data_IF_813681469553
#
_entry.id   IF_813681469553
#
_cell.length_a   1.000
_cell.length_b   1.000
_cell.length_c   1.000
_cell.angle_alpha   90.00
_cell.angle_beta   90.00
_cell.angle_gamma   90.00
#
_symmetry.space_group_name_H-M   'P 1'
#
loop_
_entity.id
_entity.type
_entity.pdbx_description
1 polymer ?
#
# COMPACT_ATOMS: atom_id res chain seq x y z
N UNK A 1 22.83 22.17 51.40
CA UNK A 1 23.59 20.84 50.85
C UNK A 1 22.72 20.39 50.02
N UNK A 2 21.25 20.08 50.30
CA UNK A 2 20.30 19.82 49.07
C UNK A 2 20.04 20.39 48.08
N UNK A 3 19.92 21.85 47.81
CA UNK A 3 19.74 22.32 46.66
C UNK A 3 20.72 21.34 45.17
N UNK A 4 22.07 21.04 45.57
CA UNK A 4 23.07 21.09 44.50
C UNK A 4 22.86 19.27 44.00
N UNK A 5 22.15 18.57 44.72
CA UNK A 5 21.70 17.37 44.35
C UNK A 5 20.34 16.90 43.47
N UNK A 6 19.45 18.21 43.22
CA UNK A 6 18.47 18.40 42.57
C UNK A 6 18.70 18.82 41.59
N UNK A 7 19.97 19.64 41.32
CA UNK A 7 20.10 19.84 40.23
C UNK A 7 20.98 18.95 39.40
N UNK A 8 22.04 17.97 39.81
CA UNK A 8 22.64 16.83 39.36
C UNK A 8 21.69 15.97 38.84
N UNK A 9 20.59 15.29 39.63
CA UNK A 9 19.88 14.69 39.18
C UNK A 9 18.89 15.13 37.51
N UNK A 10 18.30 16.51 37.97
CA UNK A 10 17.69 17.34 36.76
C UNK A 10 18.34 16.73 35.18
N UNK A 11 19.83 17.37 35.72
CA UNK A 11 20.88 17.40 34.26
C UNK A 11 21.03 15.75 33.87
N UNK A 12 21.21 14.84 34.82
CA UNK A 12 21.04 13.36 34.28
C UNK A 12 19.77 12.93 33.71
N UNK A 13 18.48 13.46 33.99
CA UNK A 13 17.14 13.00 33.47
C UNK A 13 17.41 13.73 32.07
N UNK A 14 18.01 14.71 31.98
CA UNK A 14 18.04 15.62 30.27
C UNK A 14 18.71 15.06 29.75
N UNK A 15 19.66 14.55 29.92
CA UNK A 15 20.94 14.04 29.38
C UNK A 15 20.55 12.44 28.92
N UNK A 16 19.46 11.66 29.64
CA UNK A 16 19.01 10.70 29.23
C UNK A 16 18.20 10.81 28.26
N UNK A 17 17.25 11.50 28.24
CA UNK A 17 15.80 11.58 26.87
C UNK A 17 16.82 12.13 25.89
N UNK A 18 17.75 12.66 25.85
CA UNK A 18 18.61 12.88 24.10
C UNK A 18 19.06 11.91 23.80
N UNK A 19 19.43 10.37 24.71
CA UNK A 19 19.97 10.14 24.39
C UNK A 19 18.79 8.64 23.24
N UNK A 20 17.77 8.69 23.75
CA UNK A 20 16.79 7.68 22.52
C UNK A 20 16.31 8.38 21.31
N UNK A 21 16.85 9.76 21.14
CA UNK A 21 16.26 10.10 19.85
C UNK A 21 17.19 9.81 18.61
N UNK A 22 17.41 8.84 18.59
CA UNK A 22 18.51 7.76 17.31
C UNK A 22 17.29 7.13 16.94
N UNK A 23 16.10 7.62 16.25
CA UNK A 23 14.95 6.86 15.26
C UNK A 23 16.02 6.53 13.92
N UNK A 24 15.91 4.92 14.03
CA UNK A 24 16.83 4.74 12.80
C UNK A 24 15.76 4.85 11.70
N UNK A 25 16.68 5.89 10.40
CA UNK A 25 15.37 6.09 9.38
C UNK A 25 16.14 4.69 8.48
N UNK A 26 14.89 3.85 8.44
CA UNK A 26 15.53 2.67 7.94
C UNK A 26 14.77 3.06 6.63
N UNK A 27 15.58 3.27 5.31
CA UNK A 27 15.56 4.01 4.51
C UNK A 27 14.67 2.98 3.54
N UNK A 28 13.11 3.08 3.51
CA UNK A 28 12.48 2.07 2.98
C UNK A 28 12.86 1.78 1.65
N UNK A 29 12.98 0.07 0.77
CA UNK A 29 13.44 0.15 -0.38
C UNK A 29 12.93 1.03 -1.37
N UNK A 30 13.03 1.49 -2.78
CA UNK A 30 11.87 2.56 -3.10
C UNK A 30 10.81 1.62 -3.32
N UNK A 31 9.66 1.99 -3.57
CA UNK A 31 8.82 1.45 -4.14
C UNK A 31 8.25 1.07 -5.92
N UNK A 32 8.17 -0.32 -5.84
CA UNK A 32 7.90 -0.87 -7.03
C UNK A 32 6.61 -0.65 -7.23
N UNK A 33 5.95 0.12 -8.77
CA UNK A 33 4.60 0.02 -8.88
C UNK A 33 4.23 -1.22 -10.33
N UNK A 34 3.63 -2.25 -10.05
CA UNK A 34 3.39 -3.30 -10.90
C UNK A 34 1.99 -3.16 -11.86
N UNK A 35 1.61 -2.57 -12.83
CA UNK A 35 0.38 -2.05 -13.64
C UNK A 35 -0.57 -2.98 -14.20
N UNK A 36 -1.18 -4.25 -14.18
CA UNK A 36 -1.62 -4.84 -14.86
C UNK A 36 -2.47 -4.14 -15.82
N UNK A 37 -2.66 -4.10 -17.04
CA UNK A 37 -3.91 -4.29 -17.52
C UNK A 37 -4.49 -5.00 -18.78
N UNK A 38 -5.65 -5.42 -18.80
CA UNK A 38 -6.28 -6.25 -19.59
C UNK A 38 -7.02 -5.84 -20.84
N UNK A 39 -7.43 -6.09 -22.22
CA UNK A 39 -7.47 -5.49 -23.24
C UNK A 39 -9.19 -5.97 -22.86
N UNK A 40 -10.25 -5.28 -23.29
CA UNK A 40 -12.00 -6.15 -23.67
C UNK A 40 -12.41 -7.23 -22.08
N UNK A 41 -11.82 -6.78 -21.20
CA UNK A 41 -11.94 -7.91 -20.15
C UNK A 41 -13.63 -7.35 -19.35
N UNK A 42 -14.21 -8.58 -19.17
CA UNK A 42 -15.79 -7.92 -18.60
C UNK A 42 -15.22 -8.20 -17.01
N UNK A 43 -16.00 -8.16 -16.00
CA UNK A 43 -16.31 -8.03 -15.13
C UNK A 43 -15.96 -9.73 -14.31
N UNK A 44 -17.05 -10.06 -15.17
CA UNK A 44 -17.40 -11.93 -14.62
C UNK A 44 -16.87 -12.55 -15.48
N UNK A 45 -15.60 -12.35 -16.28
CA UNK A 45 -14.93 -13.32 -16.84
C UNK A 45 -13.71 -14.18 -15.69
N UNK A 46 -13.82 -13.56 -14.64
CA UNK A 46 -13.16 -14.09 -13.50
C UNK A 46 -13.27 -14.70 -12.55
N UNK A 47 -13.23 -16.13 -12.05
CA UNK A 47 -13.46 -16.79 -10.99
C UNK A 47 -13.36 -16.15 -9.38
N UNK A 48 -12.76 -14.90 -9.45
CA UNK A 48 -12.79 -14.20 -7.96
C UNK A 48 -14.46 -13.02 -8.09
N UNK A 49 -14.58 -12.40 -9.57
CA UNK A 49 -15.69 -11.91 -10.05
C UNK A 49 -17.14 -12.57 -9.41
N UNK A 50 -17.47 -14.05 -9.60
CA UNK A 50 -17.98 -14.94 -9.79
C UNK A 50 -18.48 -15.67 -11.22
N UNK A 51 -17.37 -15.91 -11.88
CA UNK A 51 -17.08 -17.21 -13.24
C UNK A 51 -17.86 -18.11 -13.04
N UNK A 52 -18.55 -18.35 -13.71
CA UNK A 52 -19.20 -19.93 -14.00
C UNK A 52 -18.37 -20.91 -14.55
N UNK A 53 -17.19 -20.47 -15.40
CA UNK A 53 -15.96 -21.16 -15.82
C UNK A 53 -15.02 -21.64 -14.93
N UNK A 54 -15.30 -22.95 -14.24
CA UNK A 54 -14.23 -23.86 -13.15
C UNK A 54 -12.96 -23.03 -13.63
N UNK A 55 -11.94 -22.60 -12.58
CA UNK A 55 -10.53 -22.60 -12.11
C UNK A 55 -9.86 -21.63 -13.80
N UNK A 56 -10.74 -20.67 -14.04
CA UNK A 56 -10.62 -19.94 -15.61
C UNK A 56 -9.48 -18.31 -14.92
N UNK A 57 -9.20 -18.51 -13.34
CA UNK A 57 -8.37 -17.37 -13.40
C UNK A 57 -7.14 -17.60 -11.92
N UNK A 58 -7.22 -18.78 -11.45
CA UNK A 58 -6.72 -19.16 -10.40
C UNK A 58 -5.49 -18.13 -10.12
N UNK A 59 -4.52 -18.23 -10.48
CA UNK A 59 -3.39 -16.97 -10.28
C UNK A 59 -3.93 -15.81 -9.91
N UNK A 60 -5.00 -14.94 -10.41
CA UNK A 60 -5.74 -13.48 -10.16
C UNK A 60 -6.79 -13.68 -8.94
N UNK A 61 -7.43 -14.63 -9.01
CA UNK A 61 -8.27 -15.41 -7.90
C UNK A 61 -7.25 -14.95 -6.43
N UNK A 62 -5.96 -15.63 -6.42
CA UNK A 62 -5.07 -15.99 -5.59
C UNK A 62 -4.54 -14.20 -4.86
N UNK A 63 -4.12 -13.18 -6.00
CA UNK A 63 -3.87 -12.32 -5.61
C UNK A 63 -4.96 -11.90 -5.36
N UNK A 64 -5.92 -11.61 -5.78
CA UNK A 64 -7.42 -10.72 -5.32
C UNK A 64 -7.63 -11.05 -3.92
N UNK A 65 -7.35 -12.45 -3.22
CA UNK A 65 -6.99 -12.31 -1.92
C UNK A 65 -6.10 -11.60 -1.11
N UNK A 66 -5.11 -11.62 -1.59
CA UNK A 66 -3.66 -10.97 -0.71
C UNK A 66 -4.46 -9.43 -0.65
N UNK A 67 -4.77 -8.78 -1.62
CA UNK A 67 -4.56 -7.33 -1.40
C UNK A 67 -6.48 -7.11 -1.15
N UNK A 68 -6.74 -5.76 -1.86
CA UNK A 68 -8.03 -4.85 -1.99
C UNK A 68 -8.25 -5.54 -3.28
N UNK A 69 -10.19 -5.57 -2.92
CA UNK A 69 -10.96 -5.75 -4.75
C UNK A 69 -11.63 -5.07 -4.45
N UNK A 70 -12.04 -4.33 -5.59
CA UNK A 70 -13.26 -3.12 -5.88
C UNK A 70 -14.21 -4.09 -6.67
N UNK A 71 -15.32 -3.98 -5.93
CA UNK A 71 -16.43 -4.42 -6.86
C UNK A 71 -17.37 -3.71 -8.02
N UNK A 72 -17.50 -1.99 -7.08
CA UNK A 72 -17.86 -1.13 -8.40
C UNK A 72 -17.21 -0.42 -8.99
N UNK A 73 -16.20 -1.21 -9.85
CA UNK A 73 -14.81 -0.39 -10.69
C UNK A 73 -15.61 -0.19 -12.23
N UNK A 74 -15.45 1.20 -12.53
CA UNK A 74 -16.23 1.69 -13.89
C UNK A 74 -15.04 2.37 -14.70
N UNK A 75 -14.79 2.35 -15.98
CA UNK A 75 -14.23 3.06 -16.80
C UNK A 75 -15.09 4.49 -17.18
N UNK A 76 -14.69 5.39 -17.68
CA UNK A 76 -15.36 6.92 -17.79
C UNK A 76 -15.65 6.73 -18.73
N UNK A 77 -15.25 5.49 -20.07
CA UNK A 77 -15.97 5.75 -21.33
C UNK A 77 -15.31 3.81 -22.08
N UNK A 78 -16.66 3.40 -22.57
CA UNK A 78 -16.31 2.45 -23.17
C UNK A 78 -15.23 2.02 -24.45
N UNK A 79 -14.46 2.99 -25.11
CA UNK A 79 -13.90 2.63 -25.63
C UNK A 79 -12.07 2.92 -25.59
N UNK A 80 -11.37 2.08 -26.21
CA UNK A 80 -9.97 1.62 -25.83
C UNK A 80 -9.12 2.94 -25.93
N UNK A 81 -8.82 3.83 -26.74
CA UNK A 81 -8.03 4.93 -26.49
C UNK A 81 -8.14 6.10 -25.46
N UNK A 82 -9.72 6.59 -25.81
CA UNK A 82 -9.74 7.25 -24.66
C UNK A 82 -9.92 6.96 -23.20
N UNK A 83 -10.08 5.51 -23.00
CA UNK A 83 -10.30 4.98 -21.56
C UNK A 83 -8.89 4.95 -21.28
N UNK A 84 -7.71 4.55 -21.98
CA UNK A 84 -6.28 4.51 -21.62
C UNK A 84 -5.34 5.59 -21.63
N UNK A 85 -5.92 6.60 -22.47
CA UNK A 85 -5.10 7.95 -22.14
C UNK A 85 -5.27 8.33 -21.00
N UNK A 86 -6.86 7.96 -19.96
CA UNK A 86 -7.17 8.60 -18.88
C UNK A 86 -6.04 8.36 -17.73
N UNK A 87 -5.91 7.01 -17.70
CA UNK A 87 -5.17 6.07 -16.91
C UNK A 87 -3.67 6.39 -17.28
N UNK A 88 -3.32 6.83 -18.19
CA UNK A 88 -1.56 7.38 -18.38
C UNK A 88 -1.23 8.71 -18.26
N UNK A 89 -2.34 9.92 -17.93
CA UNK A 89 -2.19 11.21 -18.24
C UNK A 89 -2.33 11.62 -16.73
#
# INVERSE_FOLDING_TARGET
>A
MKENLLCSKALALTLGISLMGTICDAQSPPMNILLFTADDMHRDTLGCYGSTVVDISPNLDRFAREGLRFNNAHVNTAICEPSRKILAS
#
